data_IF_634979642128
#
_entry.id   IF_634979642128
#
_cell.length_a   1.000
_cell.length_b   1.000
_cell.length_c   1.000
_cell.angle_alpha   90.00
_cell.angle_beta   90.00
_cell.angle_gamma   90.00
#
_symmetry.space_group_name_H-M   'P 1'
#
loop_
_entity.id
_entity.type
_entity.pdbx_description
1 polymer ?
#
# COMPACT_ATOMS: atom_id res chain seq x y z
N UNK A 1 1.51 5.57 -1.49
CA UNK A 1 0.51 6.07 -0.60
C UNK A 1 -0.49 5.12 0.45
N UNK A 2 -1.01 4.08 -0.07
CA UNK A 2 -1.57 3.12 1.10
C UNK A 2 -0.69 2.49 2.76
N UNK A 3 0.61 2.62 2.00
CA UNK A 3 1.72 2.48 3.49
C UNK A 3 1.97 3.18 4.45
N UNK A 4 1.86 4.83 4.04
CA UNK A 4 1.51 5.72 4.77
C UNK A 4 0.55 5.55 6.23
N UNK A 5 -1.06 5.28 5.80
CA UNK A 5 -2.11 4.58 6.12
C UNK A 5 -1.89 3.67 7.00
N UNK A 6 -1.01 2.91 6.53
CA UNK A 6 -0.86 1.23 7.38
C UNK A 6 -0.32 1.63 8.56
N UNK A 7 0.60 2.15 7.76
CA UNK A 7 2.11 2.89 9.14
C UNK A 7 1.80 4.11 10.08
N UNK A 8 0.48 3.96 10.16
CA UNK A 8 0.23 5.51 11.37
C UNK A 8 0.44 6.59 10.80
N UNK A 9 0.57 6.82 9.51
CA UNK A 9 1.36 8.21 9.26
C UNK A 9 1.95 8.50 8.91
N UNK A 10 3.06 7.59 8.99
CA UNK A 10 4.52 7.77 8.80
C UNK A 10 4.87 7.15 7.25
N UNK A 11 5.69 8.43 6.45
CA UNK A 11 6.05 7.86 5.02
C UNK A 11 7.38 7.19 5.32
N UNK A 12 7.86 5.89 4.78
CA UNK A 12 8.68 5.38 4.62
C UNK A 12 9.23 5.46 2.43
N UNK A 13 10.46 5.73 2.38
CA UNK A 13 10.65 5.71 0.92
C UNK A 13 10.63 4.38 0.99
N UNK A 14 10.18 3.50 -0.24
CA UNK A 14 10.09 2.37 -0.90
C UNK A 14 11.43 2.07 -1.11
N UNK A 15 12.45 1.29 -0.86
CA UNK A 15 13.74 1.05 -1.26
C UNK A 15 14.19 -0.82 -1.75
N UNK A 16 14.28 -0.74 -2.42
CA UNK A 16 14.45 -1.76 -3.55
C UNK A 16 15.85 -2.53 -3.23
N UNK A 17 16.92 -1.69 -2.93
CA UNK A 17 18.35 -1.68 -2.68
C UNK A 17 19.31 -1.13 -1.31
N UNK A 18 19.17 -2.05 -0.48
CA UNK A 18 19.34 -1.77 0.94
C UNK A 18 20.66 -1.86 0.94
N UNK A 19 21.58 -2.63 0.23
CA UNK A 19 23.08 -2.28 0.45
C UNK A 19 23.76 -2.81 -0.80
N UNK A 20 25.03 -2.46 -1.55
CA UNK A 20 25.23 -3.11 -2.32
C UNK A 20 26.72 -3.20 -1.77
N UNK A 21 27.50 -4.76 -2.12
CA UNK A 21 28.94 -4.51 -1.77
C UNK A 21 29.93 -5.41 -2.75
N UNK A 22 30.97 -4.85 -3.11
CA UNK A 22 31.63 -5.56 -3.90
C UNK A 22 32.26 -6.86 -3.63
N UNK A 23 32.59 -7.05 -4.75
CA UNK A 23 33.67 -8.66 -4.55
C UNK A 23 34.62 -8.76 -3.71
N UNK A 24 35.63 -7.84 -2.86
CA UNK A 24 35.97 -7.54 -1.91
C UNK A 24 35.62 -7.14 -0.50
N UNK A 25 34.23 -7.18 -0.52
CA UNK A 25 33.39 -7.09 0.76
C UNK A 25 33.33 -5.59 1.14
N UNK A 26 33.91 -4.40 0.30
CA UNK A 26 33.06 -3.07 0.65
C UNK A 26 32.20 -2.41 -0.12
N UNK A 27 31.62 -1.96 1.03
CA UNK A 27 30.54 -1.54 0.63
C UNK A 27 30.15 -0.02 -0.37
N UNK A 28 29.60 -0.10 -1.78
CA UNK A 28 29.65 0.57 -2.36
C UNK A 28 28.65 1.96 -2.30
N UNK A 29 27.39 1.17 -1.83
CA UNK A 29 26.10 2.20 -1.28
C UNK A 29 25.55 0.94 -0.09
N UNK A 30 25.08 2.10 0.70
CA UNK A 30 24.09 1.36 2.24
C UNK A 30 22.77 2.73 2.09
N UNK A 31 21.67 2.41 1.58
CA UNK A 31 20.46 3.05 2.01
C UNK A 31 20.03 3.04 3.42
N UNK A 32 19.81 4.49 3.83
CA UNK A 32 19.16 4.37 5.12
C UNK A 32 17.96 4.36 4.95
N UNK A 33 16.92 3.64 6.03
CA UNK A 33 15.92 3.98 5.66
C UNK A 33 14.97 5.33 6.40
N UNK A 34 14.61 6.28 5.60
CA UNK A 34 14.29 7.23 5.72
C UNK A 34 12.09 7.71 6.29
N UNK A 35 12.20 7.82 7.12
CA UNK A 35 11.14 8.37 7.68
C UNK A 35 10.42 9.48 7.65
N UNK A 36 9.41 9.88 7.80
CA UNK A 36 8.33 10.85 7.79
C UNK A 36 7.01 11.01 8.09
N UNK A 37 6.74 11.46 9.08
CA UNK A 37 5.23 11.70 9.88
C UNK A 37 4.79 12.74 8.38
N UNK A 38 3.69 12.67 8.05
CA UNK A 38 3.31 13.09 6.73
C UNK A 38 1.40 13.00 7.01
N UNK A 39 1.08 12.24 8.27
CA UNK A 39 -0.55 12.13 8.20
C UNK A 39 -0.50 12.39 9.66
N UNK A 40 -1.25 12.35 10.46
CA UNK A 40 -1.28 12.69 12.38
C UNK A 40 -1.88 10.97 12.73
N UNK A 41 -1.53 10.54 13.27
CA UNK A 41 -1.95 9.40 13.77
C UNK A 41 -3.21 9.06 14.11
N UNK A 42 -3.76 9.75 14.65
CA UNK A 42 -5.52 9.96 14.62
C UNK A 42 -6.08 9.93 13.09
N UNK A 43 -6.02 10.67 12.43
CA UNK A 43 -6.25 10.93 10.97
C UNK A 43 -6.31 9.54 10.34
N UNK A 44 -5.03 9.31 10.49
CA UNK A 44 -4.52 7.92 9.84
C UNK A 44 -5.44 6.37 10.30
N UNK A 45 -5.48 6.47 11.57
CA UNK A 45 -6.47 5.87 12.32
C UNK A 45 -7.84 5.81 11.96
N UNK A 46 -8.87 6.83 11.63
CA UNK A 46 -9.97 6.91 11.18
C UNK A 46 -10.24 6.79 9.48
N UNK A 47 -9.29 7.20 9.09
CA UNK A 47 -8.73 6.75 7.12
C UNK A 47 -9.31 5.63 7.17
N UNK A 48 -7.74 4.61 8.23
CA UNK A 48 -8.11 3.07 8.25
C UNK A 48 -9.46 2.18 8.51
N UNK A 49 -10.46 2.91 9.82
CA UNK A 49 -11.69 2.38 9.80
C UNK A 49 -12.59 2.74 9.13
N UNK A 50 -12.66 3.84 7.71
CA UNK A 50 -13.56 3.68 6.71
C UNK A 50 -12.91 2.81 5.88
N UNK A 51 -11.77 2.74 5.55
CA UNK A 51 -11.35 1.64 4.74
C UNK A 51 -11.61 0.29 4.67
N UNK A 52 -11.64 -0.03 6.33
CA UNK A 52 -12.25 -1.79 6.71
C UNK A 52 -13.78 -1.90 6.40
N UNK A 53 -14.18 -0.69 6.75
CA UNK A 53 -15.72 -0.55 6.20
C UNK A 53 -15.86 -1.22 4.25
N UNK A 54 -14.90 -0.76 3.46
CA UNK A 54 -15.31 -1.00 2.22
C UNK A 54 -14.94 -2.61 2.27
N UNK A 55 -14.39 -3.43 3.19
CA UNK A 55 -14.23 -4.54 3.51
C UNK A 55 -15.11 -5.41 3.82
N UNK A 56 -15.45 -4.94 5.12
CA UNK A 56 -16.68 -5.69 5.94
C UNK A 56 -17.89 -5.51 5.52
N UNK A 57 -18.61 -4.59 4.52
CA UNK A 57 -19.49 -4.20 4.11
C UNK A 57 -19.61 -3.84 2.83
N UNK A 58 -18.69 -3.22 1.94
CA UNK A 58 -18.83 -2.82 0.90
C UNK A 58 -18.24 -3.10 -0.27
N UNK A 59 -17.90 -2.57 -1.19
CA UNK A 59 -17.51 -2.39 -2.75
C UNK A 59 -16.21 -3.35 -2.42
N UNK A 60 -15.56 -3.54 -1.46
CA UNK A 60 -14.20 -4.46 -1.52
C UNK A 60 -14.72 -5.97 -0.86
N UNK A 61 -16.16 -6.44 -0.54
CA UNK A 61 -16.37 -7.82 0.23
C UNK A 61 -15.05 -8.83 0.29
N UNK A 62 -15.10 -9.24 -1.72
CA UNK A 62 -14.38 -10.27 -1.64
C UNK A 62 -12.50 -10.26 -1.05
N UNK A 63 -12.27 -9.06 -0.68
CA UNK A 63 -10.87 -8.91 -0.21
C UNK A 63 -10.93 -9.36 1.10
N UNK A 64 -12.29 -9.76 1.60
CA UNK A 64 -11.99 -10.43 3.29
C UNK A 64 -10.89 -11.27 3.17
N UNK A 65 -10.03 -11.68 4.08
CA UNK A 65 -9.05 -12.75 4.06
C UNK A 65 -9.03 -13.08 5.68
N UNK A 66 -10.28 -12.97 6.25
CA UNK A 66 -10.34 -13.68 7.83
C UNK A 66 -9.49 -13.17 9.07
N UNK A 67 -8.89 -11.71 8.61
CA UNK A 67 -8.44 -11.20 9.87
C UNK A 67 -7.95 -9.49 8.91
N UNK A 68 -7.73 -8.50 10.49
CA UNK A 68 -8.22 -7.26 10.36
C UNK A 68 -7.16 -6.81 8.88
N UNK A 69 -8.09 -5.92 7.77
CA UNK A 69 -7.48 -5.45 6.36
C UNK A 69 -8.53 -4.22 6.41
N UNK A 70 -7.36 -3.35 6.42
CA UNK A 70 -8.23 -1.91 5.12
C UNK A 70 -8.06 -1.85 3.55
N UNK A 71 -9.41 -1.67 2.80
CA UNK A 71 -8.28 -1.72 1.49
C UNK A 71 -9.42 -0.80 0.50
N UNK A 72 -8.88 -0.40 -0.45
CA UNK A 72 -10.17 0.44 -1.76
C UNK A 72 -10.30 -0.10 -2.79
N UNK A 73 -11.62 -0.15 -3.74
CA UNK A 73 -11.44 -0.52 -4.66
C UNK A 73 -11.64 0.38 -5.54
N UNK A 74 -11.13 0.96 -7.01
CA UNK A 74 -11.27 1.72 -7.98
C UNK A 74 -10.98 1.18 -9.45
N UNK A 75 -12.06 1.91 -10.02
CA UNK A 75 -12.55 1.62 -11.46
C UNK A 75 -12.33 2.83 -12.75
N UNK A 76 -12.00 2.92 -13.65
CA UNK A 76 -11.72 3.88 -14.54
C UNK A 76 -13.51 3.77 -15.26
N UNK A 77 -13.28 4.46 -16.02
CA UNK A 77 -14.88 4.18 -17.06
C UNK A 77 -14.19 3.35 -18.15
N UNK A 78 -15.92 2.78 -18.38
CA UNK A 78 -15.71 1.43 -19.23
C UNK A 78 -15.06 0.78 -18.69
N UNK A 79 -15.26 0.55 -17.47
CA UNK A 79 -14.12 -0.68 -16.80
C UNK A 79 -12.67 -1.65 -17.32
N UNK A 80 -11.98 -0.24 -18.13
CA UNK A 80 -10.83 -0.37 -19.07
C UNK A 80 -9.59 -0.81 -17.81
N UNK A 81 -9.91 -0.58 -16.45
CA UNK A 81 -8.90 -0.46 -15.35
C UNK A 81 -9.59 -1.07 -14.18
N UNK A 82 -9.16 -1.80 -13.51
CA UNK A 82 -9.53 -2.58 -12.04
C UNK A 82 -8.34 -2.36 -11.09
N UNK A 83 -8.78 -1.16 -10.24
CA UNK A 83 -7.52 -1.51 -9.28
C UNK A 83 -8.49 -1.84 -7.72
N UNK A 84 -7.39 -2.65 -7.04
CA UNK A 84 -7.68 -2.79 -5.35
C UNK A 84 -6.60 -2.79 -4.87
N UNK A 85 -6.42 -1.57 -4.12
CA UNK A 85 -4.92 -1.47 -3.07
C UNK A 85 -5.69 -1.83 -1.48
N UNK A 86 -5.32 -2.85 -0.99
CA UNK A 86 -5.41 -3.19 0.99
C UNK A 86 -3.95 -3.59 1.20
N UNK A 87 -4.00 -2.90 2.53
CA UNK A 87 -3.30 -3.77 3.63
C UNK A 87 -3.77 -3.99 5.15
N UNK A 88 -2.89 -4.96 5.47
CA UNK A 88 -2.80 -5.25 7.48
C UNK A 88 -2.01 -4.36 7.69
N UNK A 89 -1.62 -4.55 9.12
CA UNK A 89 -0.62 -3.24 9.48
C UNK A 89 0.89 -3.62 9.22
N UNK A 90 0.90 -4.80 8.63
CA UNK A 90 2.30 -5.24 7.83
C UNK A 90 2.82 -5.33 6.86
N UNK A 91 1.54 -5.40 6.01
CA UNK A 91 1.43 -5.47 4.59
C UNK A 91 0.66 -4.33 3.90
N UNK A 92 1.30 -4.23 2.79
CA UNK A 92 0.20 -3.02 1.95
C UNK A 92 0.58 -4.13 0.15
N UNK A 93 -0.53 -4.49 -0.33
CA UNK A 93 -0.78 -4.72 -1.92
C UNK A 93 -1.78 -3.89 -2.91
N UNK A 94 -1.07 -3.10 -3.77
CA UNK A 94 -1.95 -2.83 -4.69
C UNK A 94 -1.97 -3.92 -6.06
N UNK A 95 -3.45 -4.21 -6.47
CA UNK A 95 -3.74 -5.08 -7.94
C UNK A 95 -4.16 -4.23 -9.15
N UNK A 96 -3.85 -4.49 -9.52
CA UNK A 96 -3.95 -3.86 -11.27
C UNK A 96 -4.59 -4.89 -12.17
N UNK A 97 -5.60 -5.00 -12.81
CA UNK A 97 -6.30 -5.56 -14.00
C UNK A 97 -6.72 -4.71 -14.88
N UNK A 98 -6.19 -4.81 -16.18
CA UNK A 98 -6.90 -3.49 -17.39
C UNK A 98 -6.01 -3.93 -18.79
N UNK A 99 -6.96 -4.07 -19.79
CA UNK A 99 -6.09 -3.76 -21.02
C UNK A 99 -4.66 -2.95 -21.44
N UNK A 100 -3.90 -3.81 -21.91
CA UNK A 100 -2.90 -3.35 -22.49
C UNK A 100 -3.31 -1.97 -23.64
N UNK A 101 -4.04 -2.43 -24.70
CA UNK A 101 -4.32 -2.28 -25.86
C UNK A 101 -6.03 -0.86 -25.66
N UNK A 102 -6.25 -0.96 -24.38
CA UNK A 102 -7.16 -0.02 -24.16
C UNK A 102 -8.43 0.16 -24.97
N UNK A 103 -9.09 -1.03 -25.86
CA UNK A 103 -9.91 -1.21 -26.45
C UNK A 103 -11.39 -0.89 -26.03
#
# INVERSE_FOLDING_TARGET
AYGVLANGGIKVQPTAIVKIVDRNGQVVEENSIQEKRVVDEKDAAIITSMLESVISGGTGGNAAIGRPAAGKTGTTDDSKDAWFVGYTPDLVAAVWIGDDYGS
#
